data_IF_700918235591
#
_entry.id   IF_700918235591
#
_cell.length_a   1.000
_cell.length_b   1.000
_cell.length_c   1.000
_cell.angle_alpha   90.00
_cell.angle_beta   90.00
_cell.angle_gamma   90.00
#
_symmetry.space_group_name_H-M   'P 1'
#
loop_
_entity.id
_entity.type
_entity.pdbx_description
1 polymer ?
#
# COMPACT_ATOMS: atom_id res chain seq x y z
N UNK A 1 67.15 28.30 -26.09
CA UNK A 1 67.62 26.77 -26.47
C UNK A 1 67.68 25.53 -25.16
N UNK A 2 66.44 25.30 -24.88
CA UNK A 2 66.33 24.36 -23.77
C UNK A 2 65.98 25.11 -22.21
N UNK A 3 65.22 24.23 -21.40
CA UNK A 3 63.90 23.63 -21.45
C UNK A 3 63.32 23.89 -19.78
N UNK A 4 62.44 23.60 -19.76
CA UNK A 4 61.14 22.48 -18.65
C UNK A 4 61.19 23.61 -17.48
N UNK A 5 60.06 23.67 -16.82
CA UNK A 5 59.57 23.01 -15.73
C UNK A 5 58.13 22.89 -15.63
N UNK A 6 57.48 21.80 -15.37
CA UNK A 6 55.76 21.63 -15.00
C UNK A 6 55.20 22.15 -13.88
N UNK A 7 54.28 22.78 -13.73
CA UNK A 7 53.16 22.43 -12.68
C UNK A 7 51.97 22.38 -13.04
N UNK A 8 51.33 20.82 -12.73
CA UNK A 8 50.16 20.50 -12.86
C UNK A 8 49.20 20.91 -11.80
N UNK A 9 48.11 22.07 -12.66
CA UNK A 9 47.17 22.52 -11.43
C UNK A 9 45.69 21.12 -11.46
N UNK A 10 45.86 20.73 -10.57
CA UNK A 10 44.50 19.89 -10.33
C UNK A 10 43.24 20.44 -10.28
N UNK A 11 42.91 20.63 -11.49
CA UNK A 11 41.31 20.97 -11.27
C UNK A 11 40.09 20.27 -10.43
N UNK A 12 40.11 20.09 -9.03
CA UNK A 12 38.91 19.34 -8.64
C UNK A 12 38.00 19.56 -9.13
N UNK A 13 36.82 18.93 -9.55
CA UNK A 13 35.72 18.32 -9.78
C UNK A 13 34.85 19.04 -8.84
N UNK A 14 34.43 19.87 -8.70
CA UNK A 14 33.09 20.12 -7.42
C UNK A 14 31.72 19.61 -7.83
N UNK A 15 31.75 18.39 -7.35
CA UNK A 15 30.81 17.93 -6.73
C UNK A 15 29.47 18.37 -6.15
N UNK A 16 28.61 18.52 -6.88
CA UNK A 16 27.55 19.34 -6.09
C UNK A 16 26.87 18.58 -4.76
N UNK A 17 26.75 19.06 -3.78
CA UNK A 17 26.19 18.43 -2.60
C UNK A 17 25.18 17.37 -2.71
N UNK A 18 25.11 15.92 -2.58
CA UNK A 18 24.38 14.81 -2.68
C UNK A 18 23.86 15.14 -1.50
N UNK A 19 22.37 15.27 -1.46
CA UNK A 19 21.10 15.58 -0.53
C UNK A 19 20.57 14.29 0.21
N UNK A 20 21.30 13.77 1.02
CA UNK A 20 21.04 12.48 1.27
C UNK A 20 19.85 12.99 1.56
N UNK A 21 18.52 11.92 1.00
CA UNK A 21 17.59 11.82 1.37
C UNK A 21 17.32 11.36 2.59
N UNK A 22 17.46 12.30 3.90
CA UNK A 22 16.88 11.81 5.12
C UNK A 22 15.19 11.84 4.95
N UNK A 23 14.60 10.45 5.87
CA UNK A 23 13.28 10.46 5.94
C UNK A 23 12.54 11.56 6.13
N UNK A 24 11.76 11.86 4.97
CA UNK A 24 10.96 13.21 5.42
C UNK A 24 9.76 12.97 5.89
N UNK A 25 9.37 14.30 6.88
CA UNK A 25 8.04 13.73 7.55
C UNK A 25 6.55 13.40 6.00
N UNK A 26 6.07 13.01 6.49
CA UNK A 26 4.67 12.86 5.88
C UNK A 26 3.78 13.68 5.30
N UNK A 27 4.13 14.79 6.25
CA UNK A 27 3.40 15.77 6.19
C UNK A 27 4.71 16.91 5.40
N UNK A 28 5.42 17.13 5.07
CA UNK A 28 6.51 18.05 4.57
C UNK A 28 6.57 17.74 3.28
N UNK A 29 5.72 16.79 2.95
CA UNK A 29 4.91 16.10 1.60
C UNK A 29 3.54 16.66 0.86
N UNK A 30 2.83 16.94 2.01
CA UNK A 30 1.69 17.66 1.95
C UNK A 30 1.65 18.10 0.28
N UNK A 31 0.78 17.22 -0.61
CA UNK A 31 0.45 18.01 -2.05
C UNK A 31 0.96 18.10 -3.11
N UNK A 32 2.47 17.67 -2.71
CA UNK A 32 3.87 17.73 -3.47
C UNK A 32 3.14 16.77 -4.73
N UNK A 33 2.86 15.56 -4.62
CA UNK A 33 2.56 14.48 -5.78
C UNK A 33 1.85 15.08 -6.48
N UNK A 34 0.43 15.39 -5.61
CA UNK A 34 -0.54 16.17 -6.37
C UNK A 34 -0.47 16.84 -7.34
N UNK A 35 0.25 18.30 -7.07
CA UNK A 35 0.62 19.20 -7.52
C UNK A 35 1.83 18.98 -9.45
N UNK A 36 2.27 17.92 -8.84
CA UNK A 36 3.01 16.92 -9.79
C UNK A 36 2.48 16.67 -10.88
N UNK A 37 1.20 15.84 -10.51
CA UNK A 37 0.34 14.75 -11.21
C UNK A 37 -0.33 16.13 -11.87
N UNK A 38 -0.71 17.19 -11.43
CA UNK A 38 -1.30 18.02 -12.46
C UNK A 38 -0.43 19.56 -12.92
N UNK A 39 0.97 19.33 -12.59
CA UNK A 39 1.55 20.05 -13.75
C UNK A 39 1.77 19.20 -14.74
N UNK A 40 1.99 18.12 -15.07
CA UNK A 40 2.34 17.07 -16.08
C UNK A 40 1.29 16.86 -17.09
N UNK A 41 -0.53 17.17 -16.78
CA UNK A 41 -1.25 17.29 -17.49
C UNK A 41 -1.56 18.87 -18.03
N UNK A 42 -0.84 19.78 -17.46
CA UNK A 42 -0.68 21.25 -17.57
C UNK A 42 -0.74 21.57 -19.14
N UNK A 43 0.04 20.55 -19.81
CA UNK A 43 0.33 20.57 -21.00
C UNK A 43 -0.57 20.38 -22.13
N UNK A 44 -1.69 20.13 -21.75
CA UNK A 44 -3.07 19.62 -22.87
C UNK A 44 -4.10 20.17 -22.52
N UNK A 45 -4.57 21.00 -21.11
CA UNK A 45 -5.41 21.38 -20.69
C UNK A 45 -5.55 22.78 -20.45
N UNK A 46 -7.22 23.43 -20.88
CA UNK A 46 -7.04 24.66 -20.25
C UNK A 46 -6.76 25.81 -19.01
N UNK A 47 -6.76 26.96 -19.37
CA UNK A 47 -6.09 27.10 -18.02
C UNK A 47 -7.76 27.01 -16.70
N UNK A 48 -7.41 27.17 -16.00
CA UNK A 48 -8.33 26.31 -14.94
C UNK A 48 -9.38 25.30 -14.90
N UNK A 49 -8.94 24.24 -15.58
CA UNK A 49 -9.43 22.89 -15.65
C UNK A 49 -8.53 21.95 -15.32
N UNK A 50 -8.74 21.03 -14.37
CA UNK A 50 -8.37 19.46 -14.06
C UNK A 50 -9.08 18.50 -15.23
N UNK A 51 -8.00 18.13 -15.97
CA UNK A 51 -8.32 16.73 -16.75
C UNK A 51 -8.74 15.88 -15.83
N UNK A 52 -10.06 15.53 -16.20
CA UNK A 52 -10.52 13.85 -15.82
C UNK A 52 -9.44 12.95 -15.94
N UNK A 53 -8.47 12.62 -16.31
CA UNK A 53 -7.02 11.71 -16.04
C UNK A 53 -6.65 12.12 -14.95
N UNK A 54 -6.16 13.27 -15.36
CA UNK A 54 -5.15 13.36 -14.06
C UNK A 54 -6.22 13.47 -12.25
N UNK A 55 -7.21 13.70 -12.27
CA UNK A 55 -8.09 13.90 -11.35
C UNK A 55 -7.83 11.86 -11.04
N UNK A 56 -8.56 11.06 -11.89
CA UNK A 56 -8.62 9.71 -11.61
C UNK A 56 -7.41 9.20 -11.38
N UNK A 57 -5.80 9.67 -12.19
CA UNK A 57 -4.64 9.31 -11.48
C UNK A 57 -4.33 9.37 -10.27
N UNK A 58 -4.31 10.53 -9.67
CA UNK A 58 -4.91 11.13 -8.11
C UNK A 58 -5.38 10.38 -7.51
N UNK A 59 -6.82 9.72 -8.17
CA UNK A 59 -7.77 9.43 -7.27
C UNK A 59 -7.53 7.74 -6.91
N UNK A 60 -6.94 7.39 -8.02
CA UNK A 60 -6.19 6.08 -7.94
C UNK A 60 -4.89 5.63 -6.91
N UNK A 61 -4.12 6.79 -7.01
CA UNK A 61 -2.94 6.66 -6.53
C UNK A 61 -3.51 6.70 -5.02
N UNK A 62 -4.37 7.51 -4.42
CA UNK A 62 -4.81 7.76 -3.16
C UNK A 62 -5.25 6.24 -3.02
N UNK A 63 -6.25 5.72 -3.50
CA UNK A 63 -6.66 4.51 -3.34
C UNK A 63 -5.69 2.86 -2.83
N UNK A 64 -4.99 3.21 -3.77
CA UNK A 64 -3.97 2.84 -3.97
C UNK A 64 -2.60 2.50 -2.19
N UNK A 65 -2.46 3.82 -2.10
CA UNK A 65 -1.78 4.11 -0.54
C UNK A 65 -2.67 3.88 0.93
N UNK A 66 -3.92 3.34 0.63
CA UNK A 66 -4.43 2.93 1.59
C UNK A 66 -5.41 1.63 1.39
N UNK A 67 -4.99 1.05 0.49
CA UNK A 67 -5.98 -0.59 -0.40
C UNK A 67 -5.27 -1.74 1.21
N UNK A 68 -3.92 -1.21 1.63
CA UNK A 68 -3.39 -2.68 2.16
C UNK A 68 -4.15 -2.39 3.77
N UNK A 69 -4.73 -1.25 4.02
CA UNK A 69 -6.02 -1.12 5.70
C UNK A 69 -6.66 -1.91 5.72
N UNK A 70 -7.67 -2.48 4.94
CA UNK A 70 -8.60 -3.28 5.02
C UNK A 70 -7.92 -4.96 5.16
N UNK A 71 -7.14 -4.77 4.28
CA UNK A 71 -6.41 -6.03 4.27
C UNK A 71 -5.45 -6.64 5.58
N UNK A 72 -4.77 -5.80 6.01
CA UNK A 72 -4.35 -5.84 7.89
C UNK A 72 -5.68 -6.18 8.58
N UNK A 73 -6.63 -5.14 8.68
CA UNK A 73 -8.09 -5.10 9.38
C UNK A 73 -8.21 -6.61 9.45
N UNK A 74 -8.87 -7.18 8.68
CA UNK A 74 -9.67 -8.33 8.07
C UNK A 74 -8.36 -9.08 8.85
N UNK A 75 -7.08 -9.35 8.95
CA UNK A 75 -5.97 -10.19 9.23
C UNK A 75 -5.86 -10.00 10.29
N UNK A 76 -6.10 -8.74 11.20
CA UNK A 76 -6.24 -8.38 12.97
C UNK A 76 -7.69 -9.18 13.07
N UNK A 77 -8.84 -8.61 12.81
CA UNK A 77 -9.74 -9.37 13.18
C UNK A 77 -10.15 -11.08 13.18
N UNK A 78 -9.59 -11.65 12.21
CA UNK A 78 -9.37 -12.74 12.67
C UNK A 78 -8.44 -13.51 13.05
N UNK A 79 -7.39 -12.92 13.56
CA UNK A 79 -6.61 -13.37 14.57
C UNK A 79 -7.46 -13.20 16.00
N UNK A 80 -7.90 -12.09 16.19
CA UNK A 80 -8.77 -12.14 17.53
C UNK A 80 -9.64 -13.16 17.11
N UNK A 81 -10.49 -13.48 16.68
CA UNK A 81 -11.70 -14.33 16.24
C UNK A 81 -10.95 -16.05 16.89
N UNK A 82 -9.65 -15.87 15.58
CA UNK A 82 -9.43 -17.23 15.92
C UNK A 82 -9.22 -17.59 17.49
N UNK A 83 -8.67 -17.04 18.30
CA UNK A 83 -8.34 -16.59 19.60
C UNK A 83 -9.49 -17.42 20.49
N UNK A 84 -10.55 -16.69 19.94
CA UNK A 84 -11.69 -16.64 21.07
C UNK A 84 -12.81 -17.50 20.62
N UNK A 85 -12.78 -18.14 19.88
CA UNK A 85 -13.69 -19.22 19.25
C UNK A 85 -13.09 -20.37 19.43
N UNK A 86 -11.84 -20.48 19.09
CA UNK A 86 -11.14 -21.68 19.59
C UNK A 86 -11.31 -21.62 21.11
N UNK A 87 -10.88 -20.68 22.29
CA UNK A 87 -11.06 -21.23 23.41
C UNK A 87 -11.89 -21.39 24.22
N UNK A 88 -13.21 -20.48 23.76
CA UNK A 88 -14.24 -20.86 23.53
C UNK A 88 -15.04 -22.45 23.65
N UNK A 89 -14.92 -23.19 22.49
CA UNK A 89 -15.01 -24.41 22.11
C UNK A 89 -14.29 -25.27 22.90
N UNK A 90 -13.23 -24.94 23.24
CA UNK A 90 -12.05 -25.98 23.84
C UNK A 90 -12.35 -26.72 25.07
N UNK A 91 -12.73 -25.00 25.97
CA UNK A 91 -13.45 -24.63 27.59
C UNK A 91 -14.54 -25.98 27.79
N UNK A 92 -16.06 -26.06 26.25
CA UNK A 92 -17.24 -26.37 26.55
C UNK A 92 -16.88 -27.95 26.34
N UNK A 93 -15.45 -28.10 25.99
CA UNK A 93 -15.54 -29.85 25.37
C UNK A 93 -14.27 -29.94 26.56
N UNK A 94 -13.72 -29.29 27.25
CA UNK A 94 -12.48 -30.17 28.43
C UNK A 94 -12.54 -31.33 29.06
N UNK A 95 -13.86 -32.14 28.94
CA UNK A 95 -14.25 -33.18 29.82
C UNK A 95 -14.46 -34.48 29.13
N UNK A 96 -14.45 -33.99 28.03
CA UNK A 96 -14.12 -35.37 26.71
C UNK A 96 -13.24 -34.99 25.36
N UNK A 97 -12.05 -35.50 25.91
CA UNK A 97 -10.97 -35.22 25.01
C UNK A 97 -10.86 -35.65 23.74
N UNK A 98 -11.60 -37.02 22.93
CA UNK A 98 -12.10 -37.23 21.33
C UNK A 98 -12.96 -35.63 21.09
N UNK A 99 -13.88 -35.42 21.95
CA UNK A 99 -14.82 -34.67 21.10
C UNK A 99 -13.70 -32.68 21.17
N UNK A 100 -13.09 -32.76 22.41
CA UNK A 100 -12.00 -31.29 22.33
C UNK A 100 -11.37 -31.51 20.28
N UNK A 101 -10.45 -32.57 20.68
CA UNK A 101 -9.66 -33.01 19.31
C UNK A 101 -10.72 -32.98 18.09
N UNK A 102 -11.75 -33.62 17.87
CA UNK A 102 -12.76 -33.46 16.94
C UNK A 102 -13.25 -31.72 16.63
N UNK A 103 -13.14 -31.47 17.65
CA UNK A 103 -14.32 -30.15 17.66
C UNK A 103 -12.97 -28.93 17.12
N UNK A 104 -11.96 -28.95 17.71
CA UNK A 104 -10.96 -28.05 17.33
C UNK A 104 -10.40 -28.32 15.54
N UNK A 105 -10.37 -29.22 15.29
CA UNK A 105 -9.82 -29.08 13.72
C UNK A 105 -11.03 -29.30 13.37
N UNK A 106 -12.37 -29.49 13.64
CA UNK A 106 -13.49 -28.60 12.92
C UNK A 106 -13.44 -27.19 12.82
N UNK A 107 -13.39 -26.53 13.63
CA UNK A 107 -13.12 -24.97 13.94
C UNK A 107 -12.02 -24.37 13.57
N UNK A 108 -11.19 -24.91 13.52
CA UNK A 108 -9.62 -24.45 12.58
C UNK A 108 -10.62 -24.55 10.96
N UNK A 109 -11.05 -25.56 10.77
CA UNK A 109 -10.89 -25.65 9.71
C UNK A 109 -12.03 -25.01 8.83
N UNK A 110 -12.88 -24.59 9.61
CA UNK A 110 -13.84 -23.54 9.29
C UNK A 110 -13.55 -22.04 9.23
N UNK A 111 -12.87 -21.73 10.07
CA UNK A 111 -11.80 -20.24 10.32
C UNK A 111 -11.34 -20.42 8.76
N UNK A 112 -10.42 -21.31 8.61
CA UNK A 112 -9.24 -20.74 7.59
C UNK A 112 -10.27 -20.85 6.61
N UNK A 113 -11.53 -21.59 5.80
CA UNK A 113 -12.30 -21.23 5.03
C UNK A 113 -12.70 -20.27 5.22
N UNK A 114 -13.29 -19.20 5.95
CA UNK A 114 -14.22 -18.22 6.08
C UNK A 114 -12.83 -17.31 6.15
N UNK A 115 -11.84 -17.16 6.76
CA UNK A 115 -10.62 -16.18 6.37
C UNK A 115 -10.19 -16.16 5.58
N UNK A 116 -10.03 -17.31 4.33
CA UNK A 116 -9.79 -17.09 2.88
C UNK A 116 -10.40 -16.60 2.13
N UNK A 117 -12.29 -17.16 2.14
CA UNK A 117 -13.33 -16.25 1.56
C UNK A 117 -13.53 -14.89 1.96
N UNK A 118 -13.31 -13.98 2.87
CA UNK A 118 -13.22 -12.75 3.79
C UNK A 118 -12.13 -12.31 3.03
N UNK A 119 -11.37 -12.51 2.98
CA UNK A 119 -10.06 -12.04 2.34
C UNK A 119 -9.76 -11.43 0.68
N UNK A 120 -10.07 -12.91 -0.16
CA UNK A 120 -10.74 -12.58 -1.44
C UNK A 120 -11.76 -11.75 -1.67
N UNK A 121 -12.93 -11.82 -0.90
CA UNK A 121 -13.58 -10.02 -1.05
C UNK A 121 -12.94 -8.96 -0.36
N UNK A 122 -12.04 -8.64 -0.07
CA UNK A 122 -11.83 -7.68 0.72
C UNK A 122 -10.88 -7.19 -1.02
N UNK A 123 -9.99 -8.26 -1.36
CA UNK A 123 -9.40 -7.85 -2.30
C UNK A 123 -9.80 -7.48 -3.88
N UNK A 124 -11.11 -8.16 -3.83
CA UNK A 124 -12.19 -7.50 -4.88
C UNK A 124 -12.52 -6.32 -4.71
N UNK A 125 -12.85 -5.77 -3.88
CA UNK A 125 -13.29 -4.43 -3.43
C UNK A 125 -12.08 -3.54 -3.73
N UNK A 126 -11.21 -3.86 -3.25
CA UNK A 126 -9.76 -2.98 -3.61
C UNK A 126 -9.66 -2.84 -5.17
N UNK A 127 -9.52 -3.92 -5.77
CA UNK A 127 -9.17 -4.00 -7.32
C UNK A 127 -10.72 -3.34 -8.23
N UNK A 128 -12.22 -3.56 -7.66
CA UNK A 128 -13.01 -2.82 -8.34
C UNK A 128 -12.97 -1.36 -8.00
N UNK A 129 -12.19 -0.65 -6.66
CA UNK A 129 -11.92 0.47 -6.90
C UNK A 129 -10.63 1.33 -7.00
N UNK A 130 -9.72 0.18 -7.43
CA UNK A 130 -8.59 0.84 -8.16
C UNK A 130 -8.83 1.08 -9.86
N UNK A 131 -10.24 -0.20 -10.32
CA UNK A 131 -10.08 -0.50 -11.78
C UNK A 131 -11.36 0.97 -12.33
N UNK A 132 -12.07 2.00 -11.06
CA UNK A 132 -13.14 2.57 -11.68
C UNK A 132 -13.65 3.33 -12.43
N UNK A 133 -12.30 3.49 -13.36
CA UNK A 133 -12.38 4.19 -14.54
C UNK A 133 -11.70 3.67 -15.56
N UNK A 134 -12.55 3.19 -16.57
CA UNK A 134 -12.54 2.83 -17.97
C UNK A 134 -13.82 2.61 -18.66
N UNK A 135 -14.38 2.16 -18.28
CA UNK A 135 -15.84 1.85 -19.07
C UNK A 135 -17.07 1.78 -19.06
N UNK A 136 -17.55 3.32 -18.35
CA UNK A 136 -18.94 3.60 -18.38
C UNK A 136 -19.30 4.66 -19.00
N UNK A 137 -18.67 5.48 -19.69
CA UNK A 137 -19.58 6.24 -20.80
C UNK A 137 -19.50 6.02 -22.41
N UNK A 138 -20.61 5.10 -22.68
CA UNK A 138 -20.90 5.43 -23.97
C UNK A 138 -22.08 4.88 -24.46
#
# INVERSE_FOLDING_TARGET
>A
MSPHIYTKENKAHKQSPKKTISQTDPNEKFLLNEISILEETKSVALPNFLPRSAFLSLLQYKVKRVSNIPVNFVAEVWDYNETVVVNIMMHHCDNYPPLQSSTKRAVLNLISKMKEQSTSRVMEIIEMEEIADKHKFK
#
